data_IF_906800544367
#
_entry.id   IF_906800544367
#
_cell.length_a   1.000
_cell.length_b   1.000
_cell.length_c   1.000
_cell.angle_alpha   90.00
_cell.angle_beta   90.00
_cell.angle_gamma   90.00
#
_symmetry.space_group_name_H-M   'P 1'
#
loop_
_entity.id
_entity.type
_entity.pdbx_description
1 polymer ?
#
# COMPACT_ATOMS: atom_id res chain seq x y z
N UNK A 1 -24.67 8.83 -14.48
CA UNK A 1 -23.78 7.40 -14.45
C UNK A 1 -22.10 8.21 -15.17
N UNK A 2 -22.10 8.69 -14.04
CA UNK A 2 -20.72 9.64 -14.17
C UNK A 2 -19.52 9.40 -13.00
N UNK A 3 -19.91 8.82 -11.83
CA UNK A 3 -19.14 8.65 -10.97
C UNK A 3 -17.91 7.53 -11.18
N UNK A 4 -18.03 6.78 -11.99
CA UNK A 4 -16.84 5.69 -11.83
C UNK A 4 -15.55 6.22 -12.47
N UNK A 5 -15.50 7.17 -13.16
CA UNK A 5 -14.48 7.38 -14.01
C UNK A 5 -13.36 8.94 -12.93
N UNK A 6 -14.20 9.41 -12.44
CA UNK A 6 -13.55 10.63 -11.29
C UNK A 6 -12.94 9.11 -10.24
N UNK A 7 -13.64 8.43 -9.66
CA UNK A 7 -13.27 7.90 -8.24
C UNK A 7 -12.01 6.65 -9.04
N UNK A 8 -11.96 6.32 -10.10
CA UNK A 8 -10.94 5.63 -10.73
C UNK A 8 -9.54 6.24 -10.98
N UNK A 9 -9.50 7.46 -11.53
CA UNK A 9 -8.83 8.82 -11.78
C UNK A 9 -7.94 8.72 -10.37
N UNK A 10 -8.89 9.08 -9.21
CA UNK A 10 -8.58 9.48 -7.73
C UNK A 10 -7.89 8.31 -7.26
N UNK A 11 -8.12 7.34 -7.51
CA UNK A 11 -7.63 5.63 -6.90
C UNK A 11 -6.07 5.41 -7.75
N UNK A 12 -6.18 5.77 -8.64
CA UNK A 12 -5.04 5.67 -9.31
C UNK A 12 -3.78 6.59 -9.16
N UNK A 13 -4.06 7.91 -9.09
CA UNK A 13 -3.56 9.18 -8.20
C UNK A 13 -3.23 8.77 -6.72
N UNK A 14 -3.65 8.40 -5.89
CA UNK A 14 -3.53 7.98 -4.67
C UNK A 14 -2.51 6.48 -4.97
N UNK A 15 -2.67 5.82 -5.61
CA UNK A 15 -1.64 4.81 -5.31
C UNK A 15 -0.50 5.09 -6.04
N UNK A 16 0.19 6.05 -7.21
CA UNK A 16 1.10 6.53 -7.29
C UNK A 16 1.36 7.45 -6.40
N UNK A 17 1.12 8.25 -5.58
CA UNK A 17 1.47 9.26 -4.50
C UNK A 17 2.13 8.21 -3.30
N UNK A 18 1.37 6.82 -3.11
CA UNK A 18 1.82 6.20 -2.17
C UNK A 18 3.03 5.45 -2.51
N UNK A 19 3.03 4.94 -3.73
CA UNK A 19 4.58 4.29 -4.62
C UNK A 19 5.48 5.05 -4.51
N UNK A 20 5.40 6.37 -4.89
CA UNK A 20 6.81 7.44 -4.73
C UNK A 20 7.15 7.73 -3.60
N UNK A 21 6.39 7.75 -2.60
CA UNK A 21 6.23 7.84 -1.48
C UNK A 21 7.32 6.62 -0.57
N UNK A 22 6.93 5.30 -0.63
CA UNK A 22 7.21 4.15 -0.46
C UNK A 22 8.76 4.17 -1.35
N UNK A 23 9.01 4.47 -2.35
CA UNK A 23 10.43 4.72 -3.00
C UNK A 23 11.37 5.43 -2.55
N UNK A 24 10.63 6.75 -2.14
CA UNK A 24 11.91 7.61 -1.26
C UNK A 24 12.19 7.25 0.02
N UNK A 25 11.11 6.29 0.82
CA UNK A 25 11.74 6.12 2.06
C UNK A 25 12.74 4.71 1.47
N UNK A 26 12.70 3.95 0.93
CA UNK A 26 13.65 2.79 0.77
C UNK A 26 14.86 3.17 0.16
N UNK A 27 15.05 4.99 -0.94
CA UNK A 27 16.19 5.26 -1.09
C UNK A 27 16.62 5.45 0.12
N UNK A 28 15.80 6.35 1.02
CA UNK A 28 16.75 7.01 2.27
C UNK A 28 17.23 6.19 3.20
N UNK A 29 16.91 4.97 3.12
CA UNK A 29 16.64 3.69 4.03
C UNK A 29 17.51 2.54 3.83
N UNK A 30 18.51 1.90 3.21
CA UNK A 30 19.52 0.59 2.98
C UNK A 30 18.70 -0.43 2.97
N UNK A 31 17.67 -0.88 3.73
CA UNK A 31 17.31 -2.01 4.86
C UNK A 31 15.85 -2.11 5.08
N UNK A 32 14.63 -1.13 4.68
CA UNK A 32 13.71 -1.32 5.20
C UNK A 32 12.56 -2.65 4.52
N UNK A 33 12.34 -3.49 5.22
CA UNK A 33 11.42 -4.32 4.63
C UNK A 33 10.02 -3.62 4.87
N UNK A 34 8.84 -3.91 3.73
CA UNK A 34 7.53 -2.97 3.86
C UNK A 34 6.71 -4.16 3.96
N UNK A 35 5.36 -3.79 4.79
CA UNK A 35 4.26 -4.75 4.70
C UNK A 35 3.23 -3.72 4.15
N UNK A 36 2.36 -3.72 3.29
CA UNK A 36 1.43 -3.01 2.62
C UNK A 36 0.02 -3.54 2.93
N UNK A 37 -0.86 -2.88 3.51
CA UNK A 37 -2.32 -3.27 3.90
C UNK A 37 -2.94 -1.80 3.19
N UNK A 38 -4.20 -2.54 2.40
CA UNK A 38 -5.12 -1.80 1.99
C UNK A 38 -6.34 -2.83 1.28
N UNK A 39 -7.71 -2.07 0.77
CA UNK A 39 -8.65 -2.83 0.38
C UNK A 39 -8.23 -3.26 -1.30
N UNK A 40 -8.95 -4.80 -1.67
CA UNK A 40 -8.47 -5.08 -2.35
C UNK A 40 -8.64 -4.21 -3.72
N UNK A 41 -9.38 -3.40 -4.34
CA UNK A 41 -9.09 -2.46 -5.40
C UNK A 41 -7.91 -2.17 -5.32
N UNK A 42 -7.63 -1.05 -4.07
CA UNK A 42 -6.20 -0.17 -3.84
C UNK A 42 -5.19 -0.97 -3.73
N UNK A 43 -4.91 -2.46 -2.92
CA UNK A 43 -3.71 -2.91 -3.46
C UNK A 43 -3.57 -3.56 -4.73
N UNK A 44 -4.83 -3.66 -6.02
CA UNK A 44 -4.40 -3.94 -7.08
C UNK A 44 -3.67 -2.68 -8.16
N UNK A 45 -4.21 -1.71 -7.74
CA UNK A 45 -3.81 -0.36 -8.26
C UNK A 45 -2.25 -0.08 -7.77
N UNK A 46 -2.11 0.18 -6.58
CA UNK A 46 -0.50 -0.32 -5.60
C UNK A 46 0.18 -1.31 -6.36
N UNK A 47 -0.10 -2.81 -6.35
CA UNK A 47 0.50 -3.42 -7.36
C UNK A 47 1.20 -3.09 -8.65
N UNK A 48 0.26 -2.76 -9.02
CA UNK A 48 0.77 -1.84 -10.47
C UNK A 48 1.51 -0.19 -10.64
N UNK A 49 1.33 0.35 -9.94
CA UNK A 49 2.27 1.55 -9.09
C UNK A 49 3.31 1.29 -8.94
N UNK A 50 3.60 0.41 -7.73
CA UNK A 50 4.88 -0.17 -6.95
C UNK A 50 6.11 -0.14 -8.34
N UNK A 51 7.45 0.74 -8.17
CA UNK A 51 8.66 -0.07 -8.79
C UNK A 51 9.21 -1.08 -8.85
N UNK A 52 9.92 -2.27 -9.19
CA UNK A 52 10.36 -3.31 -8.83
C UNK A 52 11.14 -3.25 -7.78
N UNK A 53 12.06 -1.76 -7.76
CA UNK A 53 13.19 -2.04 -6.10
C UNK A 53 11.89 -2.62 -5.01
N UNK A 54 10.73 -1.32 -4.59
CA UNK A 54 9.71 -1.33 -3.46
C UNK A 54 8.99 -2.84 -3.66
N UNK A 55 8.76 -3.35 -5.04
CA UNK A 55 8.22 -4.76 -4.94
C UNK A 55 9.11 -5.98 -4.39
N UNK A 56 10.17 -5.53 -4.17
CA UNK A 56 10.87 -6.64 -3.70
C UNK A 56 11.60 -6.44 -2.55
N UNK A 57 10.95 -5.27 -1.47
CA UNK A 57 11.19 -5.26 -0.48
C UNK A 57 9.93 -5.30 0.55
N UNK A 58 8.62 -5.86 -0.15
CA UNK A 58 7.32 -6.04 0.27
C UNK A 58 7.62 -7.30 0.81
N UNK A 59 7.46 -7.53 2.46
CA UNK A 59 7.64 -8.73 2.72
C UNK A 59 5.91 -9.21 3.19
N UNK A 60 4.82 -8.90 2.84
CA UNK A 60 3.54 -8.84 2.89
C UNK A 60 2.83 -8.56 2.47
N UNK A 61 1.61 -8.66 1.96
CA UNK A 61 0.25 -8.17 1.76
C UNK A 61 -1.02 -8.58 2.26
N UNK A 62 -1.44 -7.55 2.75
CA UNK A 62 -3.19 -7.53 3.29
C UNK A 62 -4.01 -6.73 2.90
N UNK A 63 -5.11 -7.57 2.42
CA UNK A 63 -6.17 -7.38 1.69
C UNK A 63 -7.33 -6.49 2.74
N UNK A 64 -6.55 -5.77 3.63
CA UNK A 64 -7.41 -5.49 5.17
C UNK A 64 -8.05 -4.00 4.65
N UNK A 65 -9.26 -3.26 5.43
CA UNK A 65 -8.80 -1.94 5.78
C UNK A 65 -8.70 -2.26 7.23
N UNK A 66 -8.15 -1.05 7.32
CA UNK A 66 -6.92 -0.97 8.55
C UNK A 66 -7.14 0.37 9.06
N UNK A 67 -7.42 1.30 8.35
CA UNK A 67 -7.80 3.00 8.17
C UNK A 67 -8.28 3.67 9.51
N UNK A 68 -9.00 2.79 10.17
CA UNK A 68 -9.52 3.39 11.48
C UNK A 68 -9.55 2.68 12.93
N UNK A 69 -8.36 2.27 12.32
CA UNK A 69 -7.91 1.30 13.68
C UNK A 69 -6.82 1.59 14.48
N UNK A 70 -6.25 1.60 15.80
CA UNK A 70 -5.53 2.31 16.34
C UNK A 70 -3.85 1.50 15.99
N UNK A 71 -2.90 1.73 15.96
CA UNK A 71 -1.51 1.73 15.90
C UNK A 71 -1.37 -0.13 16.25
N UNK A 72 -1.84 -0.34 18.01
CA UNK A 72 -1.57 -1.47 18.16
C UNK A 72 -2.35 -2.42 17.76
N UNK A 73 -3.90 -1.98 17.46
CA UNK A 73 -4.33 -3.16 16.40
C UNK A 73 -4.27 -3.83 15.48
N UNK A 74 -3.33 -2.45 14.47
CA UNK A 74 -3.23 -2.94 13.70
C UNK A 74 -1.45 -3.64 13.65
N UNK A 75 -0.92 -3.37 14.90
CA UNK A 75 0.08 -4.58 15.15
C UNK A 75 -0.31 -6.23 15.38
N UNK A 76 -1.56 -6.54 15.94
CA UNK A 76 -2.01 -7.23 16.44
C UNK A 76 -2.45 -8.53 14.78
N UNK A 77 -3.39 -7.39 14.18
CA UNK A 77 -3.40 -8.23 12.77
C UNK A 77 -2.49 -8.53 11.61
N UNK A 78 -1.67 -7.82 12.12
CA UNK A 78 -0.02 -7.81 11.13
C UNK A 78 0.68 -9.02 11.64
N UNK A 79 0.90 -9.52 12.99
CA UNK A 79 1.68 -10.38 13.54
C UNK A 79 0.59 -11.54 13.10
N UNK A 80 -0.77 -11.82 13.24
CA UNK A 80 -1.29 -13.27 12.32
C UNK A 80 -1.26 -13.38 10.95
N UNK A 81 -0.84 -12.35 10.83
CA UNK A 81 -0.48 -12.20 8.99
C UNK A 81 0.97 -12.70 8.36
N UNK A 82 1.66 -12.69 9.38
CA UNK A 82 3.37 -12.66 8.88
C UNK A 82 3.71 -13.85 9.19
#
# INVERSE_FOLDING_TARGET
>A
MEMTDWHEFEEKRFARQVAAAAERLLRSEHATSLIVVAPPRTLAELRSAFHADVRCRIVGELDKDLTKHPVAEIEKHLRDAV
#
